data_IF_498828506293
#
_entry.id   IF_498828506293
#
_cell.length_a   1.000
_cell.length_b   1.000
_cell.length_c   1.000
_cell.angle_alpha   90.00
_cell.angle_beta   90.00
_cell.angle_gamma   90.00
#
_symmetry.space_group_name_H-M   'P 1'
#
loop_
_entity.id
_entity.type
_entity.pdbx_description
1 polymer ?
#
# COMPACT_ATOMS: atom_id res chain seq x y z
N UNK A 1 0.23 5.77 3.95
CA UNK A 1 1.15 4.88 3.47
C UNK A 1 0.90 3.56 4.56
N UNK A 2 1.09 2.44 4.00
CA UNK A 2 0.54 1.14 4.56
C UNK A 2 -1.07 1.31 5.51
N UNK A 3 -1.32 0.16 5.49
CA UNK A 3 -2.66 0.11 6.71
C UNK A 3 -2.54 0.61 7.58
N UNK A 4 -3.12 0.97 8.59
CA UNK A 4 -3.49 1.70 9.83
C UNK A 4 -4.36 0.50 10.40
N UNK A 5 -4.01 0.08 11.78
CA UNK A 5 -3.83 -1.43 12.63
C UNK A 5 -4.98 -0.94 13.66
N UNK A 6 -4.48 0.30 14.74
CA UNK A 6 -4.50 0.50 15.22
C UNK A 6 -6.04 1.44 16.16
N UNK A 7 -6.26 0.48 16.88
CA UNK A 7 -7.50 0.44 17.53
C UNK A 7 -8.83 -0.04 16.40
N UNK A 8 -8.83 -0.86 15.98
CA UNK A 8 -9.51 -1.87 14.68
C UNK A 8 -9.13 -3.37 14.81
N UNK A 9 -10.12 -3.99 15.38
CA UNK A 9 -9.99 -5.62 15.65
C UNK A 9 -10.11 -6.37 14.26
N UNK A 10 -10.60 -5.96 13.46
CA UNK A 10 -11.05 -6.61 12.03
C UNK A 10 -9.79 -6.08 11.18
N UNK A 11 -9.29 -5.17 10.89
CA UNK A 11 -8.48 -4.16 10.13
C UNK A 11 -7.48 -5.22 9.54
N UNK A 12 -6.84 -6.14 9.76
CA UNK A 12 -6.35 -7.11 9.02
C UNK A 12 -7.19 -7.76 8.17
N UNK A 13 -8.44 -7.89 8.09
CA UNK A 13 -9.31 -9.09 7.01
C UNK A 13 -10.19 -7.81 6.24
N UNK A 14 -9.95 -6.78 6.66
CA UNK A 14 -11.06 -5.46 5.95
C UNK A 14 -10.23 -4.93 4.71
N UNK A 15 -10.63 -5.22 3.48
CA UNK A 15 -9.65 -3.94 2.48
C UNK A 15 -9.67 -2.51 3.03
N UNK A 16 -8.78 -1.95 2.85
CA UNK A 16 -8.03 -0.42 3.62
C UNK A 16 -7.98 0.33 1.83
N UNK A 17 -8.50 1.57 1.63
CA UNK A 17 -8.21 2.64 0.27
C UNK A 17 -6.59 3.25 1.25
N UNK A 18 -5.71 2.89 -0.22
CA UNK A 18 -4.26 3.29 -0.40
C UNK A 18 -4.59 4.66 -1.16
N UNK A 19 -4.27 5.67 -0.40
CA UNK A 19 -4.33 7.29 -1.55
C UNK A 19 -2.66 7.28 -1.98
N UNK A 20 -2.72 7.99 -3.31
CA UNK A 20 -1.64 7.67 -4.18
C UNK A 20 -2.31 8.74 -4.80
N UNK A 21 -0.70 9.37 -5.15
CA UNK A 21 -1.04 11.17 -6.04
C UNK A 21 -0.81 11.22 -7.22
N UNK A 22 -1.40 9.77 -8.05
CA UNK A 22 -1.69 9.41 -9.68
C UNK A 22 -2.43 8.08 -9.29
N UNK A 23 -2.28 7.94 -10.94
CA UNK A 23 -3.06 6.68 -11.73
C UNK A 23 -1.78 5.92 -11.10
N UNK A 24 -2.37 4.56 -10.71
CA UNK A 24 -1.48 3.21 -10.59
C UNK A 24 -1.43 2.78 -11.80
N UNK A 25 -0.88 2.17 -12.50
CA UNK A 25 -0.33 1.09 -13.56
C UNK A 25 -0.07 -0.03 -12.69
N UNK A 26 0.24 -0.26 -12.09
CA UNK A 26 1.01 -1.94 -11.67
C UNK A 26 1.38 -1.60 -9.89
N UNK A 27 1.22 -2.62 -9.60
CA UNK A 27 1.43 -3.33 -8.15
C UNK A 27 2.07 -4.33 -8.00
N UNK A 28 2.86 -4.56 -6.54
CA UNK A 28 3.51 -5.72 -6.05
C UNK A 28 3.19 -5.78 -4.78
N UNK A 29 3.06 -6.85 -4.43
CA UNK A 29 2.70 -7.50 -2.82
C UNK A 29 3.77 -8.47 -2.55
N UNK A 30 4.86 -8.06 -2.15
CA UNK A 30 5.87 -8.66 -1.42
C UNK A 30 5.36 -9.16 0.39
N UNK A 31 6.04 -10.41 0.74
CA UNK A 31 6.05 -10.74 2.28
C UNK A 31 5.59 -9.85 3.49
N UNK A 32 6.30 -8.02 3.06
CA UNK A 32 6.08 -7.59 4.22
C UNK A 32 6.26 -5.91 3.41
N UNK A 33 6.01 -5.80 2.17
CA UNK A 33 5.72 -4.29 1.95
C UNK A 33 5.05 -4.23 0.19
N UNK A 34 4.44 -3.44 -0.24
CA UNK A 34 3.67 -3.36 -1.09
C UNK A 34 4.30 -2.00 -1.83
N UNK A 35 4.65 -1.93 -3.32
CA UNK A 35 5.09 -1.03 -4.15
C UNK A 35 4.25 -1.23 -5.39
N UNK A 36 3.72 0.44 -5.64
CA UNK A 36 2.71 0.77 -6.66
C UNK A 36 3.69 1.63 -7.71
N UNK A 37 3.53 1.50 -8.94
CA UNK A 37 4.22 2.14 -9.98
C UNK A 37 3.01 2.98 -10.67
N UNK A 38 3.53 4.24 -10.71
CA UNK A 38 2.15 5.80 -11.51
C UNK A 38 2.58 5.61 -12.86
N UNK A 39 1.40 5.94 -13.84
CA UNK A 39 1.80 6.09 -15.37
C UNK A 39 2.73 7.00 -15.40
N UNK A 40 3.00 8.45 -14.72
CA UNK A 40 4.54 9.16 -14.55
C UNK A 40 5.57 8.66 -14.34
N UNK A 41 5.74 7.10 -14.34
CA UNK A 41 6.95 6.43 -13.92
C UNK A 41 7.73 6.69 -12.59
N UNK A 42 6.52 7.27 -11.37
CA UNK A 42 7.29 7.13 -9.52
C UNK A 42 6.28 6.13 -9.69
N UNK A 43 7.33 5.66 -8.34
CA UNK A 43 7.34 4.68 -7.68
C UNK A 43 6.85 4.19 -6.10
N UNK A 44 6.11 4.06 -5.41
CA UNK A 44 5.63 4.60 -4.00
C UNK A 44 5.77 3.38 -3.40
N UNK A 45 6.49 2.93 -2.39
CA UNK A 45 6.24 1.66 -1.77
C UNK A 45 6.29 2.00 -0.02
N UNK A 46 5.33 1.20 0.65
CA UNK A 46 5.32 1.16 1.91
C UNK A 46 5.02 -0.14 2.24
N UNK A 47 4.29 0.00 3.98
CA UNK A 47 4.36 -1.86 4.51
C UNK A 47 6.22 -1.44 5.32
N UNK A 48 6.14 -2.63 6.45
CA UNK A 48 7.30 -2.56 7.14
C UNK A 48 9.09 -3.48 6.52
N UNK A 49 9.63 -2.32 6.08
CA UNK A 49 10.87 -2.90 5.99
C UNK A 49 11.44 -2.94 7.34
N UNK A 50 11.36 -4.46 7.74
CA UNK A 50 12.66 -4.95 8.67
C UNK A 50 13.53 -4.70 8.99
#
# INVERSE_FOLDING_TARGET
LGRVTEGKDDAELTPGEVKLPGKVIQVWAGDSHTAALLDDGRVFAWGTFR
#
